data_IF_834074834208
#
_entry.id   IF_834074834208
#
_cell.length_a   1.000
_cell.length_b   1.000
_cell.length_c   1.000
_cell.angle_alpha   90.00
_cell.angle_beta   90.00
_cell.angle_gamma   90.00
#
_symmetry.space_group_name_H-M   'P 1'
#
loop_
_entity.id
_entity.type
_entity.pdbx_description
1 polymer ?
#
# COMPACT_ATOMS: atom_id res chain seq x y z
N UNK A 1 18.33 7.93 -2.92
CA UNK A 1 19.10 6.54 -2.78
C UNK A 1 18.03 5.69 -3.04
N UNK A 2 18.71 4.65 -3.24
CA UNK A 2 18.21 2.99 -4.02
C UNK A 2 17.74 2.84 -2.62
N UNK A 3 16.37 1.77 -3.14
CA UNK A 3 15.42 0.98 -2.26
C UNK A 3 16.36 -0.49 -1.61
N UNK A 4 16.05 -0.10 -0.33
CA UNK A 4 16.21 -1.62 0.56
C UNK A 4 15.61 -2.68 -0.14
N UNK A 5 16.44 -3.42 -0.55
CA UNK A 5 15.85 -5.02 -0.80
C UNK A 5 15.76 -5.79 0.44
N UNK A 6 14.76 -6.79 0.38
CA UNK A 6 14.44 -7.56 1.97
C UNK A 6 14.59 -8.87 0.59
N UNK A 7 14.91 -10.05 1.24
CA UNK A 7 14.76 -11.56 0.62
C UNK A 7 13.16 -11.92 0.91
N UNK A 8 12.87 -12.26 -0.73
CA UNK A 8 11.56 -12.73 -0.92
C UNK A 8 11.75 -14.11 -0.06
N UNK A 9 10.41 -14.41 0.41
CA UNK A 9 9.80 -15.50 0.98
C UNK A 9 10.16 -16.56 -0.28
N UNK A 10 10.63 -18.00 -0.34
CA UNK A 10 10.77 -19.24 -1.56
C UNK A 10 9.52 -19.49 -1.32
N UNK A 11 8.69 -19.78 -0.38
CA UNK A 11 7.62 -20.25 -0.37
C UNK A 11 6.48 -19.58 -0.24
N UNK A 12 6.18 -18.53 -0.60
CA UNK A 12 5.41 -17.66 -1.11
C UNK A 12 4.40 -18.23 -2.08
N UNK A 13 2.94 -18.43 -1.95
CA UNK A 13 2.17 -18.95 -2.94
C UNK A 13 1.73 -17.85 -3.99
N UNK A 14 2.07 -18.18 -5.29
CA UNK A 14 2.04 -17.65 -6.28
C UNK A 14 0.28 -18.40 -6.48
N UNK A 15 0.04 -17.15 -6.61
CA UNK A 15 -2.05 -16.69 -6.51
C UNK A 15 -1.96 -16.92 -8.04
N UNK A 16 -2.33 -17.61 -8.56
CA UNK A 16 -3.11 -18.17 -10.08
C UNK A 16 -4.23 -17.15 -10.19
N UNK A 17 -4.86 -16.93 -11.19
CA UNK A 17 -6.30 -16.79 -11.61
C UNK A 17 -6.12 -15.55 -12.30
N UNK A 18 -7.63 -14.80 -12.57
CA UNK A 18 -7.84 -13.94 -14.25
C UNK A 18 -6.57 -12.24 -13.12
N UNK A 19 -6.28 -12.16 -14.21
CA UNK A 19 -5.93 -10.50 -13.96
C UNK A 19 -7.17 -9.84 -13.32
N UNK A 20 -8.13 -9.56 -13.81
CA UNK A 20 -9.39 -9.71 -13.09
C UNK A 20 -9.55 -9.46 -11.72
N UNK A 21 -8.73 -10.74 -10.94
CA UNK A 21 -9.22 -11.00 -9.84
C UNK A 21 -8.47 -10.39 -9.03
N UNK A 22 -7.18 -10.75 -9.36
CA UNK A 22 -6.08 -9.99 -9.07
C UNK A 22 -5.87 -8.92 -8.41
N UNK A 23 -6.23 -7.65 -9.82
CA UNK A 23 -6.17 -6.42 -9.61
C UNK A 23 -7.38 -5.87 -8.83
N UNK A 24 -8.31 -6.54 -9.03
CA UNK A 24 -9.65 -6.27 -7.36
C UNK A 24 -9.24 -6.66 -6.25
N UNK A 25 -8.41 -7.85 -5.78
CA UNK A 25 -7.66 -8.09 -4.89
C UNK A 25 -6.55 -7.03 -4.37
N UNK A 26 -5.63 -7.02 -5.38
CA UNK A 26 -4.81 -6.06 -5.56
C UNK A 26 -4.99 -4.18 -4.98
N UNK A 27 -6.14 -3.82 -5.72
CA UNK A 27 -6.63 -2.98 -5.09
C UNK A 27 -7.49 -2.64 -3.51
N UNK A 28 -7.68 -4.17 -3.09
CA UNK A 28 -8.02 -5.06 -1.47
C UNK A 28 -6.74 -4.27 -1.03
N UNK A 29 -5.81 -4.61 -0.82
CA UNK A 29 -4.56 -5.17 -0.18
C UNK A 29 -3.84 -4.04 0.09
N UNK A 30 -4.09 -2.45 -1.78
CA UNK A 30 -3.39 -1.42 -1.32
C UNK A 30 -4.30 -0.10 -0.33
N UNK A 31 -5.41 -0.48 -0.33
CA UNK A 31 -6.73 -0.04 0.59
C UNK A 31 -5.90 -0.44 1.91
N UNK A 32 -5.70 -1.61 2.57
CA UNK A 32 -5.66 -2.09 3.87
C UNK A 32 -3.98 -1.66 4.07
N UNK A 33 -3.14 -1.61 3.23
CA UNK A 33 -1.79 -1.51 3.74
C UNK A 33 -1.64 -0.11 3.68
N UNK A 34 -2.09 0.48 2.88
CA UNK A 34 -2.05 2.35 3.14
C UNK A 34 -2.40 2.84 5.06
N UNK A 35 -3.84 2.31 5.33
CA UNK A 35 -3.68 2.10 6.35
C UNK A 35 -3.37 1.98 7.62
N UNK A 36 -2.93 0.69 7.51
CA UNK A 36 -1.52 0.01 8.38
C UNK A 36 -0.48 0.67 8.28
N UNK A 37 -0.30 1.55 7.12
CA UNK A 37 1.24 2.36 7.31
C UNK A 37 1.08 3.50 7.94
N UNK A 38 -0.13 4.15 8.15
CA UNK A 38 -0.59 5.11 8.80
C UNK A 38 -0.33 5.31 10.25
N UNK A 39 -1.17 3.88 10.59
CA UNK A 39 -1.19 3.36 12.12
C UNK A 39 0.71 3.25 12.42
N UNK A 40 1.08 2.49 11.61
CA UNK A 40 2.92 2.89 12.26
C UNK A 40 3.52 3.13 12.09
N UNK A 41 3.23 4.52 11.12
CA UNK A 41 3.73 5.90 11.47
C UNK A 41 3.55 6.72 12.84
N UNK A 42 2.37 7.08 12.73
CA UNK A 42 2.03 7.58 14.07
C UNK A 42 2.17 6.51 15.46
N UNK A 43 1.77 5.32 15.33
CA UNK A 43 2.77 4.68 16.73
C UNK A 43 3.88 5.26 17.00
N UNK A 44 4.87 5.20 16.04
CA UNK A 44 6.20 5.02 15.92
C UNK A 44 6.61 6.70 16.23
N UNK A 45 5.59 7.72 16.14
CA UNK A 45 6.11 8.89 16.34
C UNK A 45 6.06 9.32 17.44
N UNK A 46 4.99 9.21 18.01
CA UNK A 46 4.19 9.30 18.99
C UNK A 46 5.07 8.47 20.46
N UNK A 47 5.58 7.00 19.95
CA UNK A 47 6.26 6.30 21.00
C UNK A 47 7.63 6.90 21.20
N UNK A 48 8.22 7.95 19.97
CA UNK A 48 9.49 8.39 19.78
C UNK A 48 9.37 9.75 20.60
N UNK A 49 8.17 10.47 20.48
CA UNK A 49 7.99 11.64 21.50
C UNK A 49 8.06 11.59 22.79
N UNK A 50 6.99 10.72 23.06
CA UNK A 50 6.76 10.13 24.72
C UNK A 50 7.78 9.59 25.70
N UNK A 51 8.28 9.03 24.80
CA UNK A 51 9.78 7.88 25.67
C UNK A 51 11.06 8.64 25.23
N UNK A 52 11.01 8.93 24.14
CA UNK A 52 12.44 9.70 23.90
C UNK A 52 12.77 11.39 23.55
N UNK A 53 11.70 12.10 23.78
CA UNK A 53 11.30 13.63 23.64
C UNK A 53 12.22 14.00 21.81
N UNK A 54 11.81 12.92 20.87
CA UNK A 54 12.39 13.42 19.66
C UNK A 54 11.77 14.64 18.89
N UNK A 55 10.67 15.09 19.29
CA UNK A 55 10.26 16.42 18.38
C UNK A 55 9.94 15.87 16.91
N UNK A 56 9.06 14.64 17.03
CA UNK A 56 9.19 14.53 15.50
C UNK A 56 7.11 14.71 14.67
N UNK A 57 7.16 14.80 13.93
CA UNK A 57 5.71 15.03 13.23
C UNK A 57 5.50 13.94 12.15
N UNK A 58 4.49 13.17 12.42
CA UNK A 58 3.77 12.02 11.66
C UNK A 58 3.99 12.24 10.14
N UNK A 59 3.62 13.37 9.67
CA UNK A 59 3.06 13.57 8.09
C UNK A 59 4.64 14.02 7.94
N UNK A 60 5.62 14.43 8.37
CA UNK A 60 6.80 14.54 8.31
C UNK A 60 7.69 13.28 7.53
N UNK A 61 7.29 12.02 8.20
CA UNK A 61 7.86 10.98 8.15
C UNK A 61 7.52 10.16 6.90
N UNK A 62 7.15 10.68 6.17
CA UNK A 62 6.37 9.89 5.13
C UNK A 62 7.41 10.37 3.75
N UNK A 63 8.21 9.50 2.70
CA UNK A 63 8.43 9.41 1.87
C UNK A 63 7.36 9.39 0.72
N UNK A 64 7.28 9.88 -0.77
CA UNK A 64 6.33 9.51 -1.59
C UNK A 64 6.79 8.31 -2.53
N UNK A 65 7.60 7.40 -1.95
CA UNK A 65 7.74 6.93 -3.11
C UNK A 65 8.68 5.11 -2.20
N UNK A 66 8.09 4.10 -2.04
CA UNK A 66 9.04 3.13 -1.47
C UNK A 66 10.40 3.19 -1.04
N UNK A 67 10.83 3.29 -0.18
CA UNK A 67 12.24 3.12 0.37
C UNK A 67 12.38 1.29 0.65
N UNK A 68 11.74 0.40 0.76
CA UNK A 68 11.71 -1.14 0.55
C UNK A 68 11.12 -1.41 -0.44
N UNK A 69 12.15 -2.80 -0.70
CA UNK A 69 11.05 -3.72 -1.90
C UNK A 69 11.55 -4.76 -1.63
N UNK A 70 10.57 -5.64 -1.49
CA UNK A 70 10.31 -7.29 -1.77
C UNK A 70 10.20 -7.78 -3.01
N UNK A 71 11.25 -8.66 -3.27
CA UNK A 71 11.12 -9.17 -4.73
C UNK A 71 11.11 -8.61 -5.81
N UNK A 72 11.98 -8.73 -7.00
CA UNK A 72 11.95 -7.95 -8.30
C UNK A 72 11.02 -8.65 -9.21
N UNK A 73 10.73 -7.19 -10.15
CA UNK A 73 9.94 -7.96 -11.69
C UNK A 73 11.04 -8.70 -12.21
N UNK A 74 10.30 -9.52 -13.72
CA UNK A 74 11.03 -10.41 -14.28
C UNK A 74 10.35 -10.03 -15.96
N UNK A 75 10.96 -10.20 -16.73
CA UNK A 75 11.59 -10.02 -18.22
C UNK A 75 11.64 -11.16 -18.81
N UNK A 76 10.29 -11.98 -19.70
CA UNK A 76 10.31 -12.96 -19.92
C UNK A 76 9.80 -12.86 -21.51
N UNK A 77 9.56 -11.71 -22.52
CA UNK A 77 8.65 -11.80 -23.43
C UNK A 77 8.53 -12.71 -24.07
N UNK A 78 9.38 -13.83 -24.69
CA UNK A 78 9.72 -14.41 -26.05
C UNK A 78 9.76 -16.14 -25.56
N UNK A 79 8.81 -16.19 -23.86
CA UNK A 79 8.71 -17.26 -23.34
C UNK A 79 7.42 -17.80 -24.08
N UNK A 80 7.09 -19.70 -24.58
CA UNK A 80 5.99 -19.90 -25.43
C UNK A 80 4.76 -19.50 -24.45
N UNK A 81 4.98 -19.76 -23.22
CA UNK A 81 3.82 -19.85 -22.47
C UNK A 81 3.07 -18.43 -21.50
N UNK A 82 3.96 -17.43 -22.28
CA UNK A 82 3.79 -15.98 -22.10
C UNK A 82 2.80 -14.94 -23.09
N UNK A 83 1.93 -14.37 -22.35
CA UNK A 83 1.28 -13.40 -23.07
C UNK A 83 1.78 -11.77 -23.24
N UNK A 84 1.75 -11.60 -24.43
CA UNK A 84 2.13 -9.70 -24.72
C UNK A 84 0.97 -8.94 -24.00
N UNK A 85 1.10 -8.13 -23.19
CA UNK A 85 0.34 -7.18 -22.76
C UNK A 85 -0.10 -6.09 -24.03
N UNK A 86 -1.80 -5.86 -23.94
CA UNK A 86 -2.24 -5.32 -25.44
C UNK A 86 -3.27 -4.32 -24.81
N UNK A 87 -2.70 -2.72 -24.33
CA UNK A 87 -3.08 -1.58 -24.00
C UNK A 87 -4.72 -1.22 -24.51
N UNK A 88 -4.89 -2.07 -25.60
CA UNK A 88 -6.52 -1.83 -26.40
C UNK A 88 -7.30 -3.16 -26.51
N UNK A 89 -6.92 -4.57 -26.08
CA UNK A 89 -7.54 -4.92 -25.67
C UNK A 89 -8.26 -5.39 -24.42
N UNK A 90 -9.75 -4.94 -24.60
CA UNK A 90 -10.69 -5.23 -22.63
C UNK A 90 -10.85 -6.68 -22.26
N UNK A 91 -10.60 -7.84 -23.27
CA UNK A 91 -10.41 -9.20 -22.35
C UNK A 91 -9.36 -9.16 -21.78
N UNK A 92 -8.16 -8.57 -21.67
CA UNK A 92 -6.87 -8.98 -21.32
C UNK A 92 -6.91 -8.89 -19.35
N UNK A 93 -7.98 -8.00 -19.11
CA UNK A 93 -8.70 -8.72 -17.50
C UNK A 93 -8.61 -10.31 -17.51
N UNK A 94 -9.14 -11.36 -18.49
CA UNK A 94 -9.53 -12.37 -18.21
C UNK A 94 -7.93 -13.48 -18.61
N UNK A 95 -7.09 -12.66 -18.92
CA UNK A 95 -6.20 -13.50 -18.89
C UNK A 95 -4.86 -13.50 -17.95
N UNK A 96 -4.61 -15.01 -17.61
CA UNK A 96 -3.94 -15.26 -16.46
C UNK A 96 -2.81 -14.03 -15.68
N UNK A 97 -3.06 -13.74 -14.79
CA UNK A 97 -2.37 -12.52 -13.91
C UNK A 97 -0.51 -12.73 -13.80
N UNK A 98 -0.40 -13.94 -13.60
CA UNK A 98 0.83 -14.92 -13.73
C UNK A 98 1.50 -14.89 -15.24
N UNK A 99 0.40 -14.82 -16.42
CA UNK A 99 1.47 -15.36 -17.52
C UNK A 99 1.73 -14.27 -18.53
N UNK A 100 1.97 -13.05 -17.82
CA UNK A 100 2.22 -11.55 -18.63
C UNK A 100 4.25 -11.80 -18.83
N UNK A 101 4.42 -11.97 -20.38
CA UNK A 101 5.64 -11.80 -20.10
C UNK A 101 7.30 -10.72 -20.00
N UNK A 102 6.09 -9.38 -19.07
CA UNK A 102 6.99 -8.71 -18.03
C UNK A 102 5.65 -8.29 -17.36
N UNK A 103 6.58 -8.36 -16.09
CA UNK A 103 5.77 -8.46 -14.30
C UNK A 103 7.17 -7.55 -13.79
N UNK A 104 6.05 -6.82 -13.19
CA UNK A 104 6.78 -5.91 -12.13
C UNK A 104 6.31 -6.17 -10.81
N UNK A 105 7.19 -5.64 -9.64
CA UNK A 105 6.71 -5.85 -8.29
C UNK A 105 6.08 -4.79 -7.87
N UNK A 106 4.41 -4.58 -7.87
CA UNK A 106 3.67 -3.67 -7.68
C UNK A 106 3.73 -3.48 -6.47
N UNK A 107 3.76 -2.46 -5.32
CA UNK A 107 3.61 -2.10 -3.91
C UNK A 107 2.38 -2.48 -3.48
N UNK A 108 1.94 -2.62 -2.35
CA UNK A 108 0.46 -2.47 -1.91
C UNK A 108 0.60 -0.81 -1.03
N UNK A 109 1.65 -0.32 -0.93
CA UNK A 109 1.78 0.69 -0.20
C UNK A 109 3.32 1.13 -0.68
N UNK A 110 3.22 2.14 -1.55
CA UNK A 110 4.53 2.57 -2.10
C UNK A 110 5.06 3.96 -1.66
N UNK A 111 5.17 4.18 -0.39
CA UNK A 111 5.12 5.14 0.19
C UNK A 111 6.38 4.39 1.22
N UNK A 112 7.08 5.35 1.54
CA UNK A 112 8.47 4.92 2.58
C UNK A 112 8.29 6.01 3.65
N UNK A 113 9.77 5.79 4.23
CA UNK A 113 10.11 6.72 5.64
C UNK A 113 11.14 7.85 5.23
N UNK A 114 11.02 8.84 5.64
CA UNK A 114 12.08 10.06 5.59
C UNK A 114 13.45 9.78 6.06
N UNK A 115 14.55 9.79 5.21
CA UNK A 115 15.40 9.62 5.68
C UNK A 115 16.06 10.01 6.98
N UNK A 116 15.61 11.25 7.61
CA UNK A 116 15.92 11.57 8.82
C UNK A 116 15.18 10.47 9.98
N UNK A 117 13.68 10.20 9.77
CA UNK A 117 12.96 9.51 10.20
C UNK A 117 13.73 7.98 10.42
N UNK A 118 13.64 7.75 9.40
CA UNK A 118 14.53 5.94 9.56
C UNK A 118 16.12 5.85 10.41
N UNK A 119 16.86 6.79 10.34
CA UNK A 119 17.97 7.59 11.38
C UNK A 119 17.28 7.34 12.69
N UNK A 120 16.48 8.33 12.53
CA UNK A 120 15.69 8.09 14.30
C UNK A 120 15.15 6.58 14.90
N UNK A 121 14.24 6.46 13.76
CA UNK A 121 13.83 5.03 14.47
C UNK A 121 14.90 3.89 14.87
N UNK A 122 15.76 3.90 14.05
CA UNK A 122 16.65 3.00 13.88
C UNK A 122 17.41 3.17 14.86
N UNK A 123 18.27 4.45 15.49
CA UNK A 123 18.66 4.96 16.88
C UNK A 123 18.29 4.57 18.41
N UNK A 124 16.69 5.02 18.35
CA UNK A 124 16.33 4.88 18.80
C UNK A 124 15.60 3.72 19.24
N UNK A 125 15.35 2.67 18.08
CA UNK A 125 14.91 1.51 18.89
C UNK A 125 16.19 0.46 19.27
N UNK A 126 17.11 0.58 19.41
CA UNK A 126 18.29 0.16 19.67
C UNK A 126 17.99 -0.30 21.06
N UNK A 127 17.48 0.67 21.76
CA UNK A 127 17.08 0.61 23.33
C UNK A 127 15.73 0.39 23.87
N UNK A 128 14.81 0.47 22.34
CA UNK A 128 13.58 0.36 22.99
C UNK A 128 12.77 -0.84 21.73
N UNK A 129 12.43 -1.99 22.38
CA UNK A 129 12.21 -2.79 21.77
C UNK A 129 10.77 -3.29 21.07
N UNK A 130 10.24 -2.31 21.75
CA UNK A 130 8.45 -2.05 20.86
C UNK A 130 8.89 -1.34 19.54
N UNK A 131 9.97 -0.09 19.56
CA UNK A 131 9.43 0.78 18.68
C UNK A 131 10.48 -0.02 17.71
N UNK A 132 11.58 -0.65 17.53
CA UNK A 132 12.00 -0.82 16.94
C UNK A 132 11.30 -2.45 16.37
N UNK A 133 10.40 -2.85 17.13
CA UNK A 133 9.44 -3.92 16.08
C UNK A 133 8.13 -2.95 14.98
N UNK A 134 7.75 -2.02 15.37
CA UNK A 134 7.01 -1.17 14.85
C UNK A 134 7.32 -0.73 14.02
N UNK A 135 9.19 -0.20 13.72
CA UNK A 135 10.00 -0.13 12.71
C UNK A 135 9.88 -1.17 11.55
N UNK A 136 9.91 -2.50 12.46
CA UNK A 136 10.29 -3.50 11.42
C UNK A 136 9.32 -3.99 10.44
N UNK A 137 7.89 -3.80 11.12
CA UNK A 137 6.77 -3.63 10.35
C UNK A 137 6.11 -2.68 9.44
N UNK A 138 6.68 -1.73 9.78
CA UNK A 138 6.58 -0.09 8.67
C UNK A 138 7.41 -0.59 7.43
N UNK A 139 8.77 -1.45 7.51
CA UNK A 139 9.47 -1.44 6.83
C UNK A 139 8.95 -2.96 5.83
N UNK A 140 8.40 -3.86 6.59
CA UNK A 140 7.44 -4.85 5.88
C UNK A 140 6.70 -4.18 4.77
N UNK A 141 5.83 -3.36 5.81
CA UNK A 141 4.63 -2.86 4.55
C UNK A 141 5.10 -1.83 3.69
N UNK A 142 6.25 -1.01 3.59
CA UNK A 142 6.65 -0.11 2.70
C UNK A 142 6.99 -1.28 1.49
N UNK A 143 7.91 -2.80 1.93
CA UNK A 143 8.56 -3.36 0.65
C UNK A 143 7.58 -4.07 0.43
N UNK A 144 5.95 -4.88 0.87
CA UNK A 144 5.29 -5.82 0.59
C UNK A 144 5.09 -5.14 -1.07
N UNK A 145 5.01 -6.54 -1.59
CA UNK A 145 4.47 -6.38 -3.05
C UNK A 145 4.06 -7.34 -3.58
N UNK A 146 3.41 -7.04 -4.81
CA UNK A 146 2.96 -8.56 -5.49
C UNK A 146 3.34 -8.67 -7.16
N UNK A 147 4.00 -9.22 -7.89
CA UNK A 147 4.06 -9.26 -9.18
C UNK A 147 2.68 -9.11 -10.07
N UNK A 148 2.63 -8.47 -10.81
CA UNK A 148 1.67 -7.60 -11.58
C UNK A 148 2.36 -7.30 -12.95
N UNK A 149 1.70 -7.65 -14.26
CA UNK A 149 1.65 -7.00 -15.32
C UNK A 149 2.38 -5.48 -15.11
N UNK A 150 3.60 -5.33 -16.25
CA UNK A 150 4.61 -3.90 -15.68
C UNK A 150 3.31 -2.42 -16.01
N UNK A 151 2.44 -3.03 -16.84
CA UNK A 151 1.75 -1.90 -17.60
C UNK A 151 0.31 -1.29 -16.56
N UNK A 152 0.32 -2.49 -15.28
CA UNK A 152 -0.29 -2.19 -14.56
C UNK A 152 0.10 -1.16 -13.36
N UNK A 153 1.30 -1.66 -13.24
CA UNK A 153 2.46 -0.97 -11.87
C UNK A 153 2.74 0.33 -12.55
N UNK A 154 2.94 0.55 -13.97
CA UNK A 154 3.27 2.32 -14.56
C UNK A 154 2.02 2.91 -14.57
N UNK A 155 0.90 2.37 -14.59
CA UNK A 155 -0.49 2.59 -14.86
C UNK A 155 -1.37 2.98 -13.90
N UNK A 156 -2.67 2.61 -13.74
CA UNK A 156 -3.62 2.54 -12.64
C UNK A 156 -2.76 2.22 -11.25
N UNK A 157 -1.61 1.47 -10.66
CA UNK A 157 -0.80 1.91 -9.59
C UNK A 157 -0.67 2.97 -9.38
N UNK A 158 0.46 3.51 -10.22
CA UNK A 158 1.09 4.92 -9.67
C UNK A 158 -0.35 5.92 -10.04
N UNK A 159 -1.15 6.08 -10.07
CA UNK A 159 -2.30 6.86 -9.77
C UNK A 159 -2.86 6.62 -8.28
N UNK A 160 -2.91 5.44 -7.73
CA UNK A 160 -3.15 5.05 -6.51
C UNK A 160 -1.94 5.57 -5.48
N UNK A 161 -0.28 5.13 -6.37
CA UNK A 161 0.51 6.08 -5.30
C UNK A 161 0.28 7.26 -4.71
N UNK A 162 0.29 7.93 -6.14
CA UNK A 162 -0.05 9.70 -5.73
C UNK A 162 -0.77 10.44 -4.75
N UNK A 163 -2.34 9.00 -5.11
CA UNK A 163 -3.23 9.47 -3.65
C UNK A 163 -2.66 8.74 -2.69
N UNK A 164 -2.37 8.05 -2.29
CA UNK A 164 -1.29 7.53 -1.11
C UNK A 164 -0.51 8.53 -0.61
N UNK A 165 0.27 9.33 -1.27
CA UNK A 165 1.53 10.50 -0.98
C UNK A 165 0.21 11.60 -0.08
N UNK A 166 -0.23 12.32 -1.14
CA UNK A 166 -1.32 13.10 -1.04
C UNK A 166 -1.77 12.88 0.37
N UNK A 167 -2.75 11.44 0.27
CA UNK A 167 -4.30 10.96 1.84
C UNK A 167 -3.06 10.92 2.97
N UNK A 168 -1.64 10.25 2.99
CA UNK A 168 -1.23 10.26 3.92
C UNK A 168 -0.90 11.39 4.90
N UNK A 169 -0.12 12.33 4.31
CA UNK A 169 0.43 13.68 4.45
C UNK A 169 -1.20 14.39 5.31
N UNK A 170 -2.25 14.17 4.53
CA UNK A 170 -3.28 14.92 4.88
C UNK A 170 -4.19 14.44 6.07
N UNK A 171 -4.26 13.09 6.35
CA UNK A 171 -4.75 12.87 7.52
C UNK A 171 -4.34 12.32 8.93
N UNK A 172 -2.23 12.37 8.46
CA UNK A 172 -1.83 12.52 9.75
C UNK A 172 -1.08 13.91 10.02
N UNK A 173 -1.95 14.87 9.23
CA UNK A 173 -1.88 16.52 9.68
C UNK A 173 -2.50 16.68 10.35
N UNK A 174 -3.99 16.00 10.41
CA UNK A 174 -4.71 16.41 10.83
C UNK A 174 -4.98 16.21 12.29
N UNK A 175 -3.65 15.15 12.59
CA UNK A 175 -3.67 15.40 14.62
C UNK A 175 -4.02 14.22 15.34
N UNK A 176 -5.22 13.81 14.70
CA UNK A 176 -6.62 12.94 14.92
C UNK A 176 -5.98 11.44 14.66
N UNK A 177 -7.02 10.17 15.08
CA UNK A 177 -6.69 9.06 14.58
C UNK A 177 -6.62 8.68 13.10
N UNK A 178 -5.58 8.48 12.20
CA UNK A 178 -6.01 8.56 11.29
C UNK A 178 -6.91 7.31 10.56
N UNK A 179 -7.05 5.87 11.18
CA UNK A 179 -8.21 4.98 11.05
C UNK A 179 -9.62 5.75 11.73
N UNK A 180 -10.48 6.22 10.56
CA UNK A 180 -11.07 6.48 10.57
C UNK A 180 -12.52 6.02 9.80
N UNK A 181 -13.87 5.76 9.55
CA UNK A 181 -14.72 5.57 9.09
C UNK A 181 -14.42 6.57 7.40
N UNK A 182 -14.85 7.62 7.91
CA UNK A 182 -14.46 8.79 6.99
C UNK A 182 -13.48 8.40 6.28
N UNK A 183 -12.14 8.27 6.69
CA UNK A 183 -10.49 8.82 6.11
C UNK A 183 -11.21 7.52 5.41
N UNK A 184 -11.44 6.18 5.41
CA UNK A 184 -11.34 4.70 4.46
C UNK A 184 -12.89 5.67 3.17
N UNK A 185 -14.04 5.88 3.63
CA UNK A 185 -14.75 6.31 2.72
C UNK A 185 -14.12 7.40 1.76
N UNK A 186 -13.21 8.35 2.22
CA UNK A 186 -12.78 9.73 1.53
C UNK A 186 -11.68 9.15 0.32
N UNK A 187 -10.91 7.77 0.73
CA UNK A 187 -10.07 7.28 0.52
C UNK A 187 -10.76 6.49 -1.24
N UNK A 188 -11.60 5.38 -0.38
CA UNK A 188 -12.22 5.10 -2.04
C UNK A 188 -13.42 6.40 -2.62
N UNK A 189 -14.03 6.71 -2.20
CA UNK A 189 -14.02 8.30 -3.15
C UNK A 189 -13.16 8.83 -4.22
N UNK A 190 -11.80 8.78 -3.16
CA UNK A 190 -11.04 10.50 -4.53
C UNK A 190 -10.25 8.86 -5.09
N UNK A 191 -10.12 7.91 -4.89
CA UNK A 191 -9.61 6.50 -5.68
C UNK A 191 -10.68 6.10 -6.87
N UNK A 192 -12.25 6.42 -6.71
CA UNK A 192 -12.81 6.41 -7.95
C UNK A 192 -12.19 7.25 -8.90
N UNK A 193 -12.46 8.29 -8.35
CA UNK A 193 -12.27 9.98 -8.97
C UNK A 193 -10.56 10.13 -9.57
N UNK A 194 -10.06 9.36 -9.03
CA UNK A 194 -8.15 9.70 -9.71
C UNK A 194 -8.43 8.50 -10.68
N UNK A 195 -9.15 7.31 -10.74
CA UNK A 195 -9.09 5.80 -11.52
C UNK A 195 -9.90 6.69 -12.61
N UNK A 196 -11.31 7.13 -13.03
CA UNK A 196 -11.99 7.58 -13.45
C UNK A 196 -11.05 8.58 -14.47
N UNK A 197 -10.34 10.13 -14.30
CA UNK A 197 -9.45 10.53 -14.71
C UNK A 197 -8.18 9.96 -15.42
N UNK A 198 -8.03 8.97 -14.86
CA UNK A 198 -6.62 8.21 -15.14
C UNK A 198 -7.74 7.44 -16.57
N UNK A 199 -8.66 7.06 -16.72
CA UNK A 199 -9.12 6.23 -17.75
C UNK A 199 -9.66 6.92 -19.14
N UNK A 200 -9.93 8.29 -18.93
CA UNK A 200 -10.80 9.09 -19.93
C UNK A 200 -9.40 8.97 -21.16
N UNK A 201 -8.61 8.72 -20.84
CA UNK A 201 -7.09 8.88 -21.87
C UNK A 201 -6.45 7.58 -22.56
N UNK A 202 -7.55 6.59 -22.07
CA UNK A 202 -6.37 5.08 -22.15
C UNK A 202 -7.12 4.55 -23.53
N UNK A 203 -6.25 3.44 -23.70
CA UNK A 203 -6.56 2.55 -24.40
C UNK A 203 -8.12 1.32 -23.20
N UNK A 204 -8.19 0.43 -24.37
CA UNK A 204 -9.65 -0.11 -23.81
C UNK A 204 -9.16 -1.43 -22.65
N UNK A 205 -8.09 -2.28 -22.86
CA UNK A 205 -7.27 -3.04 -22.30
C UNK A 205 -6.96 -2.56 -20.63
N UNK A 206 -6.01 -1.41 -21.12
CA UNK A 206 -6.09 -0.33 -19.22
C UNK A 206 -7.54 -0.49 -18.95
N UNK A 207 -8.43 0.40 -19.95
CA UNK A 207 -9.38 1.11 -19.45
C UNK A 207 -9.74 -0.17 -18.45
N UNK A 208 -10.13 -1.23 -18.94
CA UNK A 208 -10.66 -2.41 -18.20
C UNK A 208 -10.28 -3.01 -16.88
N UNK A 209 -8.88 -2.87 -16.85
CA UNK A 209 -7.82 -3.41 -15.56
C UNK A 209 -8.27 -1.96 -14.19
N UNK A 210 -8.41 -0.81 -15.02
CA UNK A 210 -8.53 0.27 -13.99
C UNK A 210 -9.72 0.10 -13.31
N UNK A 211 -10.68 -0.41 -13.96
CA UNK A 211 -11.82 -0.31 -13.78
C UNK A 211 -12.24 -1.24 -12.50
N UNK A 212 -11.09 -2.14 -12.41
CA UNK A 212 -11.56 -3.85 -11.24
C UNK A 212 -10.65 -2.89 -10.25
N UNK A 213 -10.45 -1.71 -9.89
CA UNK A 213 -9.57 -1.14 -8.64
C UNK A 213 -10.83 -0.25 -8.50
N UNK A 214 -11.70 0.55 -9.51
CA UNK A 214 -12.85 1.42 -9.04
C UNK A 214 -14.05 0.53 -8.76
N UNK A 215 -14.23 -0.43 -8.99
CA UNK A 215 -14.92 -1.49 -8.91
C UNK A 215 -15.10 -1.79 -7.06
N UNK A 216 -13.66 -2.20 -7.08
CA UNK A 216 -13.56 -2.53 -5.34
C UNK A 216 -14.01 -1.44 -4.64
N UNK A 217 -13.41 -0.01 -5.00
CA UNK A 217 -13.72 0.94 -4.18
C UNK A 217 -14.94 1.63 -3.92
N UNK A 218 -15.61 1.06 -5.25
CA UNK A 218 -17.05 1.17 -4.53
C UNK A 218 -18.13 -0.02 -4.10
N UNK A 219 -17.61 -0.46 -4.13
CA UNK A 219 -18.22 -2.22 -3.44
C UNK A 219 -18.11 -2.02 -2.15
N UNK A 220 -16.72 -2.06 -1.77
CA UNK A 220 -15.62 -2.91 -0.25
C UNK A 220 -15.24 -1.67 1.40
N UNK A 221 -16.19 -0.67 0.87
CA UNK A 221 -16.18 0.56 1.95
C UNK A 221 -16.21 -0.08 3.16
N UNK A 222 -17.19 -0.53 3.51
CA UNK A 222 -17.84 -1.36 5.11
C UNK A 222 -16.95 -2.30 5.01
N UNK A 223 -16.61 -3.63 4.67
CA UNK A 223 -15.91 -4.39 4.45
C UNK A 223 -14.37 -3.96 4.81
N UNK A 224 -13.73 -2.54 4.19
CA UNK A 224 -12.36 -2.42 4.71
C UNK A 224 -12.65 -1.49 5.95
N UNK A 225 -13.51 -0.99 6.07
CA UNK A 225 -13.52 -0.45 7.24
C UNK A 225 -13.69 -1.58 8.45
N UNK A 226 -14.28 -2.90 8.52
CA UNK A 226 -13.84 -3.72 9.26
C UNK A 226 -12.93 -4.50 9.77
N UNK A 227 -12.05 -4.82 8.47
CA UNK A 227 -10.71 -5.54 8.18
C UNK A 227 -9.50 -4.79 8.86
N UNK A 228 -9.69 -3.03 8.95
CA UNK A 228 -8.77 -2.15 9.51
C UNK A 228 -9.12 -2.13 10.56
N UNK A 229 -10.17 -1.65 10.86
CA UNK A 229 -10.44 -1.30 12.75
C UNK A 229 -10.58 -2.35 13.30
N UNK A 230 -10.31 -4.12 12.68
CA UNK A 230 -10.50 -5.00 13.61
C UNK A 230 -8.85 -5.22 13.89
N UNK A 231 -7.98 -4.95 12.57
CA UNK A 231 -6.81 -5.56 12.37
C UNK A 231 -6.24 -4.06 13.42
N UNK A 232 -6.26 -2.93 13.68
CA UNK A 232 -5.92 -2.08 14.60
C UNK A 232 -6.31 -2.14 15.72
N UNK A 233 -7.54 -2.38 15.86
CA UNK A 233 -7.56 -2.57 17.22
C UNK A 233 -7.02 -3.79 18.20
N UNK A 234 -6.93 -5.01 17.07
CA UNK A 234 -6.11 -6.12 17.97
C UNK A 234 -4.47 -5.75 18.35
N UNK A 235 -4.18 -5.17 17.38
CA UNK A 235 -2.70 -4.70 17.09
C UNK A 235 -2.60 -3.70 18.42
N UNK A 236 -3.39 -2.99 18.88
CA UNK A 236 -3.40 -2.32 19.98
C UNK A 236 -3.67 -3.04 21.31
N UNK A 237 -4.38 -3.42 21.50
CA UNK A 237 -4.58 -5.02 22.43
C UNK A 237 -3.41 -5.51 22.91
N UNK A 238 -2.70 -6.16 21.66
CA UNK A 238 -1.76 -7.14 21.74
C UNK A 238 -0.18 -5.92 22.30
N UNK A 239 -0.26 -4.51 22.04
CA UNK A 239 1.06 -3.67 22.52
C UNK A 239 0.89 -3.01 23.74
N UNK A 240 -0.72 -2.97 23.97
CA UNK A 240 -0.82 -2.33 25.38
C UNK A 240 -1.16 -1.18 24.89
N UNK A 241 -1.89 -0.25 23.90
CA UNK A 241 -1.94 0.78 23.15
C UNK A 241 -3.21 1.87 23.40
N UNK A 242 -3.24 2.75 23.82
CA UNK A 242 -4.73 3.37 23.96
C UNK A 242 -5.40 3.41 22.17
N UNK A 243 -6.37 2.53 22.10
CA UNK A 243 -7.25 2.24 20.75
C UNK A 243 -7.56 3.60 20.58
N UNK A 244 -7.93 4.66 21.03
CA UNK A 244 -8.64 5.46 20.76
C UNK A 244 -7.78 7.04 19.75
N UNK A 245 -6.56 6.65 20.26
CA UNK A 245 -5.34 7.43 19.55
C UNK A 245 -5.39 7.01 18.31
N UNK A 246 -5.78 6.13 18.09
CA UNK A 246 -5.26 5.42 16.30
C UNK A 246 -6.65 5.11 15.55
N UNK A 247 -7.53 5.06 16.29
CA UNK A 247 -8.70 4.55 15.89
C UNK A 247 -10.30 4.87 16.09
N UNK A 248 -10.73 5.69 15.63
CA UNK A 248 -12.51 6.79 15.90
C UNK A 248 -13.61 5.35 14.91
N UNK A 249 -14.30 5.55 16.01
CA UNK A 249 -15.74 4.64 15.36
C UNK A 249 -16.70 5.57 14.87
N UNK A 250 -16.79 7.57 15.64
CA UNK A 250 -17.48 8.34 14.82
C UNK A 250 -17.59 8.52 13.52
#
# INVERSE_FOLDING_TARGET
MPREMSAGNPNAPVLSGSLSNALYRHAEQRCFAFFIYLFYVKILTERANNLHNANLQAHDAIEHKATHQIDSGFRQPNQPHYYGFDDNDPNIVNKSATACGKMDAAHFCNLGIDSRYQNAFAQLGRNDAALNDYYENLKKICGDTRMLPQRINIGPDRVIDQLHAELAVRFLRAGGPPITRQNVTTYCQEGIKSIARYQATRGAGIVACAQRYADFYAAAQSEMWQSISGSVAASCAAHGLPVTDYLSYV
#
